data_IF_480687804431
#
_entry.id   IF_480687804431
#
_cell.length_a   1.000
_cell.length_b   1.000
_cell.length_c   1.000
_cell.angle_alpha   90.00
_cell.angle_beta   90.00
_cell.angle_gamma   90.00
#
_symmetry.space_group_name_H-M   'P 1'
#
loop_
_entity.id
_entity.type
_entity.pdbx_description
1 polymer ?
#
# COMPACT_ATOMS: atom_id res chain seq x y z
N UNK A 1 -1.64 -4.43 16.08
CA UNK A 1 -1.35 -4.36 14.19
C UNK A 1 0.05 -3.58 14.41
N UNK A 2 0.77 -4.41 13.56
CA UNK A 2 2.63 -3.50 13.65
C UNK A 2 2.39 -2.72 11.86
N UNK A 3 2.44 -1.20 11.63
CA UNK A 3 2.78 -0.76 10.35
C UNK A 3 4.33 -0.42 10.11
N UNK A 4 4.52 -0.31 9.25
CA UNK A 4 6.32 0.03 8.63
C UNK A 4 5.47 0.59 7.20
N UNK A 5 6.19 1.73 7.48
CA UNK A 5 5.85 2.95 6.26
C UNK A 5 7.36 2.79 5.45
N UNK A 6 7.11 2.59 4.18
CA UNK A 6 8.02 3.03 3.06
C UNK A 6 7.73 3.99 1.81
N UNK A 7 8.00 5.36 2.01
CA UNK A 7 8.73 6.34 1.39
C UNK A 7 8.84 6.05 -0.56
N UNK A 8 8.58 6.45 -0.91
CA UNK A 8 9.00 6.49 -2.60
C UNK A 8 9.14 5.16 -2.76
N UNK A 9 8.33 4.00 -2.25
CA UNK A 9 8.42 2.05 -3.17
C UNK A 9 7.04 1.93 -3.16
N UNK A 10 6.54 1.19 -4.13
CA UNK A 10 5.06 0.49 -4.29
C UNK A 10 5.52 -1.16 -4.71
N UNK A 11 4.64 -1.67 -4.36
CA UNK A 11 4.64 -3.06 -4.66
C UNK A 11 4.10 -3.08 -5.85
N UNK A 12 4.59 -3.78 -6.56
CA UNK A 12 3.79 -4.06 -8.22
C UNK A 12 3.31 -5.57 -8.45
N UNK A 13 1.98 -5.35 -8.57
CA UNK A 13 1.44 -6.66 -9.42
C UNK A 13 0.77 -7.53 -8.53
N UNK A 14 0.64 -7.12 -7.11
CA UNK A 14 -0.13 -8.02 -6.37
C UNK A 14 -1.88 -6.81 -5.57
N UNK A 15 -1.77 -6.52 -6.20
CA UNK A 15 -3.72 -5.35 -6.24
C UNK A 15 -4.57 -6.47 -6.14
N UNK A 16 -5.24 -6.60 -5.10
CA UNK A 16 -6.75 -7.57 -5.04
C UNK A 16 -7.68 -6.66 -5.63
N UNK A 17 -7.18 -4.63 -4.91
CA UNK A 17 -8.09 -3.74 -5.50
C UNK A 17 -7.67 -2.40 -5.01
N UNK A 18 -8.05 -1.20 -5.88
CA UNK A 18 -7.89 0.05 -6.03
C UNK A 18 -8.88 0.98 -5.98
N UNK A 19 -8.74 1.32 -5.03
CA UNK A 19 -9.86 2.37 -4.77
C UNK A 19 -9.26 4.05 -4.21
N UNK A 20 -9.75 4.95 -4.44
CA UNK A 20 -9.64 6.25 -4.05
C UNK A 20 -10.09 6.69 -2.35
N UNK A 21 -9.08 7.04 -1.78
CA UNK A 21 -9.14 7.57 -0.11
C UNK A 21 -8.74 8.92 0.40
N UNK A 22 -9.68 9.57 1.25
CA UNK A 22 -8.99 11.02 1.31
C UNK A 22 -7.71 10.77 1.88
N UNK A 23 -6.96 9.57 2.66
CA UNK A 23 -5.68 9.45 3.21
C UNK A 23 -5.23 8.23 3.26
N UNK A 24 -3.44 8.42 3.91
CA UNK A 24 -3.36 6.95 3.46
C UNK A 24 -3.59 6.23 5.40
N UNK A 25 -4.39 7.08 6.25
CA UNK A 25 -5.17 6.37 7.28
C UNK A 25 -6.45 5.06 6.61
N UNK A 26 -6.80 5.96 6.34
CA UNK A 26 -7.99 5.64 5.38
C UNK A 26 -8.01 3.91 4.56
N UNK A 27 -6.52 4.26 3.69
CA UNK A 27 -6.38 3.17 2.96
C UNK A 27 -5.61 1.89 4.00
N UNK A 28 -4.77 2.34 5.15
CA UNK A 28 -4.93 1.31 6.01
C UNK A 28 -5.85 0.59 6.72
N UNK A 29 -6.70 1.50 6.92
CA UNK A 29 -8.36 0.77 7.39
C UNK A 29 -8.58 -0.02 6.56
N UNK A 30 -9.05 0.06 4.98
CA UNK A 30 -9.85 -0.57 4.32
C UNK A 30 -9.20 -2.02 4.42
N UNK A 31 -7.52 -1.64 4.26
CA UNK A 31 -6.54 -2.77 4.52
C UNK A 31 -7.06 -4.00 5.08
N UNK A 32 -6.96 -2.94 6.23
CA UNK A 32 -7.30 -4.00 8.05
C UNK A 32 -8.97 -4.53 8.17
N UNK A 33 -9.88 -4.09 7.10
CA UNK A 33 -10.68 -4.86 7.31
C UNK A 33 -11.19 -6.10 6.18
N UNK A 34 -10.02 -6.07 5.14
CA UNK A 34 -9.99 -7.39 4.45
C UNK A 34 -8.79 -8.48 4.85
N UNK A 35 -9.52 -9.79 4.60
CA UNK A 35 -8.52 -10.62 5.64
C UNK A 35 -7.48 -11.09 4.15
N UNK A 36 -7.53 -11.14 3.42
CA UNK A 36 -6.55 -11.38 2.59
C UNK A 36 -5.15 -10.37 2.16
N UNK A 37 -5.56 -8.62 2.74
CA UNK A 37 -5.13 -7.72 2.61
C UNK A 37 -3.79 -7.09 3.41
N UNK A 38 -2.63 -7.39 2.56
CA UNK A 38 -1.32 -7.38 3.54
C UNK A 38 -0.59 -6.04 3.49
N UNK A 39 -0.43 -5.35 2.37
CA UNK A 39 0.10 -4.00 2.51
C UNK A 39 -0.78 -2.80 1.31
N UNK A 40 -0.28 -1.84 1.44
CA UNK A 40 -1.23 -1.00 0.48
C UNK A 40 -0.19 -0.50 0.52
N UNK A 41 -0.27 -0.09 -1.34
CA UNK A 41 0.33 1.43 -1.87
C UNK A 41 -0.77 2.38 -1.98
N UNK A 42 -0.14 3.77 -1.49
CA UNK A 42 -1.05 5.16 -1.59
C UNK A 42 -0.26 6.29 -1.89
N UNK A 43 -0.84 6.30 -3.25
CA UNK A 43 -0.06 7.74 -3.88
C UNK A 43 -0.93 9.42 -3.28
N UNK A 44 -0.27 10.42 -2.37
CA UNK A 44 -0.57 11.30 -2.03
C UNK A 44 -1.31 12.52 -2.88
N UNK A 45 -0.98 12.23 -3.85
CA UNK A 45 -1.38 13.25 -5.33
C UNK A 45 -2.65 12.86 -5.77
N UNK A 46 -2.88 11.58 -6.33
CA UNK A 46 -3.85 11.25 -6.82
C UNK A 46 -4.87 10.33 -5.88
N UNK A 47 -4.57 10.52 -4.11
CA UNK A 47 -5.27 10.09 -3.45
C UNK A 47 -5.38 8.00 -3.83
N UNK A 48 -4.91 7.44 -5.04
CA UNK A 48 -5.02 6.18 -4.81
C UNK A 48 -4.72 5.05 -3.68
N UNK A 49 -5.62 3.96 -3.25
CA UNK A 49 -5.19 3.17 -2.61
C UNK A 49 -5.32 2.03 -3.33
N UNK A 50 -4.31 1.37 -3.36
CA UNK A 50 -3.80 -0.30 -3.61
C UNK A 50 -3.87 -1.10 -2.64
N UNK A 51 -4.57 -1.82 -2.64
CA UNK A 51 -4.87 -3.09 -1.25
C UNK A 51 -4.18 -4.21 -1.69
N UNK A 52 -3.04 -4.30 -1.32
CA UNK A 52 -2.42 -5.67 -1.91
C UNK A 52 -2.66 -7.10 -1.32
N UNK A 53 -2.67 -8.27 -1.45
CA UNK A 53 -2.30 -9.56 -1.06
C UNK A 53 -0.96 -10.10 -0.48
N UNK A 54 0.10 -9.17 -0.72
CA UNK A 54 1.21 -9.78 -0.20
C UNK A 54 2.29 -8.79 0.32
N UNK A 55 2.79 -9.82 1.15
CA UNK A 55 3.62 -8.64 2.32
C UNK A 55 4.68 -7.82 1.47
N UNK A 56 5.04 -7.11 1.82
CA UNK A 56 6.65 -6.61 1.23
C UNK A 56 7.34 -7.09 0.97
N UNK A 57 7.71 -7.59 -0.88
CA UNK A 57 8.50 -8.23 -1.40
C UNK A 57 9.69 -7.25 -2.01
N UNK A 58 11.42 -7.05 -1.81
CA UNK A 58 11.76 -6.19 -2.12
C UNK A 58 11.94 -7.00 -4.13
N UNK A 59 11.86 -8.23 -4.31
CA UNK A 59 12.29 -8.39 -5.71
C UNK A 59 10.90 -7.66 -6.72
N UNK A 60 9.49 -7.27 -5.85
CA UNK A 60 8.62 -7.03 -7.02
C UNK A 60 8.59 -5.00 -6.54
N UNK A 61 9.63 -4.69 -5.76
CA UNK A 61 8.74 -3.47 -4.89
C UNK A 61 10.26 -2.24 -6.15
N UNK A 62 8.95 -1.35 -6.59
CA UNK A 62 9.48 -0.52 -7.85
C UNK A 62 10.21 0.81 -6.63
N UNK A 63 11.67 0.66 -6.60
CA UNK A 63 12.44 1.76 -6.28
C UNK A 63 12.42 3.31 -6.70
N UNK A 64 11.94 3.14 -8.12
CA UNK A 64 11.94 4.67 -9.03
C UNK A 64 10.63 4.99 -8.48
N UNK A 65 9.47 5.10 -7.94
CA UNK A 65 8.59 5.04 -7.02
C UNK A 65 8.91 6.62 -7.30
N UNK A 66 7.49 7.79 -7.13
CA UNK A 66 7.55 9.18 -6.62
C UNK A 66 7.49 9.24 -5.40
N UNK A 67 8.52 10.74 -4.61
CA UNK A 67 7.85 10.79 -3.56
C UNK A 67 6.58 11.10 -2.83
N UNK A 68 5.45 10.83 -3.86
CA UNK A 68 4.41 10.87 -3.62
C UNK A 68 3.61 9.31 -3.43
N UNK A 69 4.59 8.43 -3.47
CA UNK A 69 4.24 6.92 -3.29
C UNK A 69 4.53 6.60 -2.12
N UNK A 70 3.72 5.97 -1.52
CA UNK A 70 3.82 5.60 0.35
C UNK A 70 3.66 4.07 0.32
N UNK A 71 4.02 2.95 0.37
CA UNK A 71 3.86 1.51 0.38
C UNK A 71 3.88 1.30 2.41
N UNK A 72 2.90 0.92 2.78
CA UNK A 72 2.61 0.43 4.39
C UNK A 72 2.82 -1.04 4.30
N UNK A 73 3.34 -1.39 5.08
CA UNK A 73 3.09 -2.83 5.62
C UNK A 73 2.07 -3.25 7.18
N UNK A 74 0.92 -3.95 6.13
CA UNK A 74 -0.35 -3.33 7.51
C UNK A 74 -0.47 -4.37 8.44
N UNK A 75 -0.26 -5.91 7.69
CA UNK A 75 -0.49 -6.87 8.60
C UNK A 75 0.90 -8.10 7.72
N UNK A 76 1.58 -9.06 8.88
CA UNK A 76 2.80 -9.66 8.65
C UNK A 76 2.31 -10.98 7.92
#
# INVERSE_FOLDING_TARGET
>A
MELKLLSALRLENHALASRKTSSVVKCIIACSSLPLCKTVNYNTQTKNCDLNRATSNLAHMNEQATLDEVHVQVKL
#
